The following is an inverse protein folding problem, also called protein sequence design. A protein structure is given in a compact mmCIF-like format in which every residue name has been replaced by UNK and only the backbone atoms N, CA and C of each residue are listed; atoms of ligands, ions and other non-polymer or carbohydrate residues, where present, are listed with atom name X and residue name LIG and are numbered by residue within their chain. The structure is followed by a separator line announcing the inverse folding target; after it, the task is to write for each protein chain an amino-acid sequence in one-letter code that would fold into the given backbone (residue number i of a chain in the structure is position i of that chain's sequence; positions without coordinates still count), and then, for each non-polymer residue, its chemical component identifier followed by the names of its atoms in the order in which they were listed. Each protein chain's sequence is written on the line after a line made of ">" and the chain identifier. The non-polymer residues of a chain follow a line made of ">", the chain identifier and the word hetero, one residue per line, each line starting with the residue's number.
data_IF_957800580588
#
_entry.id   IF_957800580588
#
_cell.length_a   1.000
_cell.length_b   1.000
_cell.length_c   1.000
_cell.angle_alpha   90.00
_cell.angle_beta   90.00
_cell.angle_gamma   90.00
#
_symmetry.space_group_name_H-M   'P 1'
#
loop_
_entity.id
_entity.type
_entity.pdbx_description
1 polymer ?
#
# COMPACT_ATOMS: atom_id res chain seq x y z
N UNK A 1 -55.67 19.68 -17.05
CA UNK A 1 -54.25 18.92 -17.76
C UNK A 1 -53.22 18.17 -17.20
N UNK A 2 -52.88 16.95 -16.70
CA UNK A 2 -52.01 16.96 -16.19
C UNK A 2 -50.72 17.06 -17.08
N UNK A 3 -49.45 17.68 -16.22
CA UNK A 3 -48.54 17.24 -16.92
C UNK A 3 -47.58 15.81 -16.37
N UNK A 4 -47.29 15.61 -17.81
CA UNK A 4 -46.48 14.13 -18.42
C UNK A 4 -45.15 14.56 -17.31
N UNK A 5 -45.10 14.31 -16.24
CA UNK A 5 -43.67 13.98 -15.87
C UNK A 5 -43.11 12.70 -16.54
N UNK A 6 -41.92 13.15 -17.42
CA UNK A 6 -41.11 12.26 -18.30
C UNK A 6 -40.06 11.96 -17.20
N UNK A 7 -39.86 10.96 -16.54
CA UNK A 7 -38.97 10.18 -15.99
C UNK A 7 -37.58 10.51 -16.36
N UNK A 8 -36.63 10.88 -16.28
CA UNK A 8 -35.69 11.21 -17.80
C UNK A 8 -35.17 9.62 -16.69
N UNK A 9 -35.16 8.96 -17.92
CA UNK A 9 -34.35 7.55 -18.19
C UNK A 9 -32.65 8.11 -18.27
N UNK A 10 -31.96 7.60 -17.07
CA UNK A 10 -30.52 8.02 -17.04
C UNK A 10 -30.13 6.68 -17.78
N UNK A 11 -29.86 7.28 -19.35
CA UNK A 11 -29.34 6.20 -20.11
C UNK A 11 -27.80 5.74 -19.13
N UNK A 12 -27.72 4.49 -19.28
CA UNK A 12 -26.11 3.74 -18.60
C UNK A 12 -25.10 4.53 -19.56
N UNK A 13 -23.99 5.14 -18.25
CA UNK A 13 -23.41 5.64 -19.34
C UNK A 13 -22.23 4.55 -19.39
N UNK A 14 -22.66 4.36 -21.25
CA UNK A 14 -21.18 3.48 -21.69
C UNK A 14 -19.74 3.71 -22.14
N UNK A 15 -19.42 3.44 -20.94
CA UNK A 15 -17.74 3.16 -20.87
C UNK A 15 -16.71 2.92 -22.00
N UNK A 16 -16.30 3.75 -22.51
CA UNK A 16 -15.72 2.88 -23.36
C UNK A 16 -14.39 1.80 -22.63
N UNK A 17 -13.54 0.89 -24.30
CA UNK A 17 -12.81 -0.02 -23.86
C UNK A 17 -11.67 0.45 -22.88
N UNK A 18 -10.67 1.41 -23.32
CA UNK A 18 -9.83 2.25 -22.81
C UNK A 18 -10.71 2.33 -21.38
N UNK A 19 -11.57 2.89 -20.98
CA UNK A 19 -12.00 3.12 -19.57
C UNK A 19 -12.25 1.41 -19.10
N UNK A 20 -12.77 0.83 -19.35
CA UNK A 20 -12.90 -0.61 -18.49
C UNK A 20 -11.63 -1.41 -18.64
N UNK A 21 -10.38 -1.02 -19.45
CA UNK A 21 -9.39 -1.38 -18.81
C UNK A 21 -8.21 -0.49 -18.14
N UNK A 22 -8.78 0.57 -17.81
CA UNK A 22 -8.13 1.17 -17.01
C UNK A 22 -8.63 1.07 -15.72
N UNK A 23 -10.04 1.11 -15.22
CA UNK A 23 -11.00 0.24 -14.34
C UNK A 23 -10.29 -1.04 -13.45
N UNK A 24 -10.07 -1.93 -14.59
CA UNK A 24 -9.33 -3.25 -14.34
C UNK A 24 -8.33 -2.94 -13.95
N UNK A 25 -7.24 -2.54 -14.38
CA UNK A 25 -5.61 -1.84 -13.59
C UNK A 25 -5.99 -1.40 -12.26
N UNK A 26 -7.37 -0.59 -12.00
CA UNK A 26 -6.95 -0.18 -10.73
C UNK A 26 -7.37 -0.51 -10.01
N UNK A 27 -8.46 -1.67 -9.96
CA UNK A 27 -8.97 -2.92 -9.16
C UNK A 27 -7.83 -3.97 -8.91
N UNK A 28 -7.43 -4.03 -10.09
CA UNK A 28 -6.14 -4.97 -9.59
C UNK A 28 -5.08 -4.11 -9.02
N UNK A 29 -4.33 -3.14 -9.24
CA UNK A 29 -3.80 -2.83 -8.09
C UNK A 29 -4.18 -2.52 -6.59
N UNK A 30 -5.43 -2.30 -6.27
CA UNK A 30 -6.26 -2.19 -5.19
C UNK A 30 -5.56 -3.52 -4.32
N UNK A 31 -6.25 -4.54 -5.14
CA UNK A 31 -5.98 -6.14 -4.37
C UNK A 31 -4.79 -6.02 -4.22
N UNK A 32 -3.60 -5.66 -5.07
CA UNK A 32 -2.45 -6.24 -4.71
C UNK A 32 -1.79 -5.41 -3.36
N UNK A 33 -2.60 -4.17 -3.39
CA UNK A 33 -1.95 -3.23 -2.28
C UNK A 33 -2.65 -4.03 -1.36
N UNK A 34 -3.93 -4.37 -0.81
CA UNK A 34 -4.27 -5.54 0.19
C UNK A 34 -3.40 -5.98 0.49
N UNK A 35 -3.23 -6.86 -0.71
CA UNK A 35 -2.36 -8.28 -0.18
C UNK A 35 -0.68 -8.37 0.59
N UNK A 36 -0.35 -6.91 -0.13
CA UNK A 36 0.48 -6.58 0.22
C UNK A 36 0.86 -5.84 1.47
N UNK A 37 -0.39 -4.87 1.83
CA UNK A 37 -0.52 -4.52 3.19
C UNK A 37 -0.40 -5.44 4.43
N UNK A 38 -1.60 -6.52 3.99
CA UNK A 38 -1.47 -7.33 5.28
C UNK A 38 -0.10 -8.19 5.38
N UNK A 39 0.58 -8.42 4.75
CA UNK A 39 1.73 -9.23 4.47
C UNK A 39 2.80 -7.75 5.69
N UNK A 40 3.01 -7.06 5.05
CA UNK A 40 4.09 -5.70 5.75
C UNK A 40 2.91 -5.88 7.20
N UNK A 41 1.85 -5.93 7.32
CA UNK A 41 1.89 -6.04 9.09
C UNK A 41 1.87 -7.51 9.87
N UNK A 42 1.79 -8.10 8.76
CA UNK A 42 2.18 -9.58 9.27
C UNK A 42 3.67 -9.30 9.79
N UNK A 43 4.64 -9.22 8.77
CA UNK A 43 5.86 -8.41 9.26
C UNK A 43 6.06 -7.77 10.14
N UNK A 44 5.46 -6.66 10.10
CA UNK A 44 5.78 -5.54 11.17
C UNK A 44 5.51 -6.34 13.08
N UNK A 45 4.62 -7.24 12.88
CA UNK A 45 4.02 -7.67 14.43
C UNK A 45 5.44 -9.01 14.29
N UNK A 46 6.16 -9.46 13.68
CA UNK A 46 6.90 -10.35 13.63
C UNK A 46 8.28 -9.68 14.23
N UNK A 47 8.89 -7.96 13.44
CA UNK A 47 10.03 -7.55 13.72
C UNK A 47 9.76 -6.65 15.09
N UNK A 48 8.24 -6.12 15.47
CA UNK A 48 8.14 -5.58 16.75
C UNK A 48 6.83 -6.05 17.28
N UNK A 49 7.01 -7.32 17.92
CA UNK A 49 6.01 -8.16 18.34
C UNK A 49 5.64 -7.59 19.88
N UNK A 50 3.66 -7.30 19.74
CA UNK A 50 2.97 -6.28 20.12
C UNK A 50 2.89 -4.79 20.16
N UNK A 51 3.77 -4.85 19.18
CA UNK A 51 3.75 -3.01 19.20
C UNK A 51 2.71 -2.69 18.04
N UNK A 52 2.54 -3.27 17.10
CA UNK A 52 2.00 -2.63 15.54
C UNK A 52 0.24 -3.72 16.78
N UNK A 53 -0.57 -2.46 16.22
CA UNK A 53 -2.04 -3.25 16.73
C UNK A 53 -2.28 -3.02 15.18
N UNK A 54 -2.51 -2.24 14.54
CA UNK A 54 -3.04 -2.60 13.08
C UNK A 54 -2.25 -1.39 12.48
N UNK A 55 -2.56 -1.25 10.84
CA UNK A 55 -1.59 -0.14 10.15
C UNK A 55 -3.03 -0.22 9.13
N UNK A 56 -2.84 1.51 8.92
CA UNK A 56 -3.76 2.39 7.93
C UNK A 56 -3.38 2.88 6.89
N UNK A 57 -3.59 2.56 5.29
CA UNK A 57 -3.12 2.56 4.16
C UNK A 57 -3.98 3.79 3.52
N UNK A 58 -3.67 4.97 3.21
CA UNK A 58 -4.29 5.99 2.57
C UNK A 58 -3.68 5.89 1.04
N UNK A 59 -4.90 6.06 0.49
CA UNK A 59 -4.65 6.77 -0.75
C UNK A 59 -5.48 7.75 -1.65
N UNK A 60 -5.29 8.74 -2.26
CA UNK A 60 -5.95 9.52 -2.69
C UNK A 60 -6.60 9.12 -3.62
N UNK A 61 -7.60 9.87 -4.49
CA UNK A 61 -8.59 8.86 -5.40
C UNK A 61 -7.65 9.69 -6.91
N UNK A 62 -6.91 10.13 -6.94
CA UNK A 62 -5.80 10.20 -8.48
C UNK A 62 -4.76 9.94 -8.16
N UNK A 63 -4.34 8.78 -7.56
CA UNK A 63 -3.07 7.97 -7.49
C UNK A 63 -3.08 7.05 -9.00
N UNK A 64 -1.39 7.14 -9.28
CA UNK A 64 -1.58 6.03 -10.37
C UNK A 64 -1.74 4.96 -9.59
N UNK A 65 -1.86 3.99 -10.01
CA UNK A 65 -2.32 2.64 -9.85
C UNK A 65 -1.34 1.96 -8.53
N UNK A 66 -0.07 1.78 -8.55
CA UNK A 66 1.11 2.25 -8.04
C UNK A 66 1.42 3.02 -6.37
N UNK A 67 0.99 4.36 -6.72
CA UNK A 67 0.91 5.19 -5.39
C UNK A 67 0.45 4.65 -4.07
N UNK A 68 0.58 5.05 -3.06
CA UNK A 68 0.10 5.33 -1.38
C UNK A 68 0.01 6.68 -1.41
N UNK A 69 -0.57 7.22 -0.39
CA UNK A 69 -0.47 8.56 0.14
C UNK A 69 0.04 8.79 1.36
N UNK A 70 -0.32 7.91 2.15
CA UNK A 70 -0.14 7.71 3.87
C UNK A 70 0.35 6.23 4.11
N UNK A 71 1.16 6.13 5.50
CA UNK A 71 0.98 4.34 6.06
C UNK A 71 1.06 4.75 7.31
N UNK A 72 0.10 4.58 8.04
CA UNK A 72 -0.05 4.91 9.61
C UNK A 72 -0.30 3.68 10.49
N UNK A 73 0.70 3.40 11.16
CA UNK A 73 0.97 2.54 12.09
C UNK A 73 -0.11 2.60 13.37
N UNK A 74 -1.04 2.36 13.50
CA UNK A 74 -1.49 2.21 15.12
C UNK A 74 -0.56 1.42 15.93
N UNK A 75 0.04 1.68 16.81
CA UNK A 75 0.68 0.51 18.24
C UNK A 75 0.56 1.39 19.04
N UNK A 76 0.73 0.54 20.01
CA UNK A 76 0.73 0.46 21.76
C UNK A 76 1.44 1.84 22.36
N UNK A 77 2.82 1.69 21.84
CA UNK A 77 3.83 2.50 22.18
C UNK A 77 4.07 3.78 21.14
N UNK A 78 3.61 4.94 21.76
CA UNK A 78 3.54 6.13 20.62
C UNK A 78 4.49 6.67 20.36
N UNK A 79 5.66 6.62 21.20
CA UNK A 79 7.56 6.99 21.16
C UNK A 79 7.62 6.40 19.93
N UNK A 80 7.45 5.00 20.05
CA UNK A 80 8.27 4.05 18.99
C UNK A 80 7.18 3.79 17.48
N UNK A 81 6.07 5.03 17.39
CA UNK A 81 5.58 5.04 15.83
C UNK A 81 6.53 5.16 14.82
N UNK A 82 7.11 6.40 15.09
CA UNK A 82 8.14 6.36 14.03
C UNK A 82 8.77 5.18 13.44
N UNK A 83 9.58 4.16 14.35
CA UNK A 83 10.21 3.04 13.57
C UNK A 83 9.29 2.22 12.78
N UNK A 84 8.01 2.15 13.66
CA UNK A 84 6.60 1.31 12.61
C UNK A 84 6.63 1.55 11.26
N UNK A 85 6.49 3.17 11.69
CA UNK A 85 6.07 3.99 9.93
C UNK A 85 6.72 3.76 9.19
N UNK A 86 8.86 4.09 9.46
CA UNK A 86 9.51 3.83 8.51
C UNK A 86 9.68 2.52 7.85
N UNK A 87 9.62 1.53 8.94
CA UNK A 87 9.80 -0.29 8.43
C UNK A 87 8.28 -0.37 7.38
N UNK A 88 7.44 -0.02 7.90
CA UNK A 88 6.26 -0.25 7.14
C UNK A 88 6.48 0.62 5.73
N UNK A 89 6.82 1.58 5.64
CA UNK A 89 7.30 2.42 4.40
C UNK A 89 8.32 1.85 3.51
N UNK A 90 9.50 1.53 3.71
CA UNK A 90 10.56 0.93 3.57
C UNK A 90 10.28 -0.79 2.66
N UNK A 91 8.92 -1.15 3.73
CA UNK A 91 8.42 -2.64 3.11
C UNK A 91 7.93 -1.95 1.73
N UNK A 92 6.95 -1.26 1.72
CA UNK A 92 6.54 -0.78 0.74
C UNK A 92 7.00 -0.49 -0.79
N UNK A 93 8.00 0.31 -0.64
CA UNK A 93 8.71 0.81 -1.54
C UNK A 93 9.21 -0.50 -1.98
N UNK A 94 9.64 -0.93 -1.32
CA UNK A 94 10.42 -2.18 -1.36
C UNK A 94 9.35 -3.33 -2.35
N UNK A 95 8.23 -3.24 -2.34
CA UNK A 95 7.64 -4.03 -2.95
C UNK A 95 6.85 -3.26 -4.22
N UNK A 96 7.69 -1.64 -4.14
CA UNK A 96 7.29 -1.02 -5.68
C UNK A 96 6.55 -0.20 -5.57
N UNK A 97 5.48 -0.20 -4.52
CA UNK A 97 4.63 1.26 -4.27
C UNK A 97 5.71 2.70 -3.95
N UNK A 98 5.07 3.65 -4.41
CA UNK A 98 5.84 5.16 -4.01
C UNK A 98 4.41 5.55 -3.42
N UNK A 99 5.50 6.05 -2.47
CA UNK A 99 4.41 7.06 -1.15
C UNK A 99 4.37 8.32 -1.61
N UNK A 100 3.62 9.36 -1.90
CA UNK A 100 3.57 10.58 -2.28
C UNK A 100 2.30 11.06 -1.77
N UNK A 101 2.43 12.07 -0.47
CA UNK A 101 1.80 12.88 -0.17
C UNK A 101 1.76 13.86 -0.60
N UNK A 102 0.17 13.57 -1.08
CA UNK A 102 -0.93 14.80 -1.16
C UNK A 102 -1.85 14.93 -0.48
N UNK A 103 -1.96 16.67 -0.14
CA UNK A 103 -3.06 16.95 0.20
C UNK A 103 -4.82 17.58 0.05
N UNK A 104 -5.01 16.03 -0.89
CA UNK A 104 -6.11 15.66 -0.95
C UNK A 104 -6.92 14.86 -0.30
N UNK A 105 -8.29 14.56 -0.75
CA UNK A 105 -8.87 13.63 -0.11
C UNK A 105 -8.57 12.29 -0.02
N UNK A 106 -8.32 11.49 0.77
CA UNK A 106 -8.12 10.03 1.00
C UNK A 106 -9.03 9.04 1.26
N UNK A 107 -8.54 7.92 0.64
CA UNK A 107 -9.49 6.23 1.04
C UNK A 107 -8.55 5.65 2.12
N UNK A 108 -8.96 5.55 3.07
CA UNK A 108 -8.06 4.49 4.19
C UNK A 108 -8.82 2.83 4.16
N UNK A 109 -7.65 2.21 3.70
CA UNK A 109 -7.43 1.02 4.16
C UNK A 109 -7.07 0.31 5.59
N UNK A 110 -7.58 -0.50 6.33
CA UNK A 110 -6.84 -1.04 7.59
C UNK A 110 -6.74 -2.52 7.60
N UNK A 111 -5.40 -2.63 8.12
CA UNK A 111 -5.03 -3.99 8.08
C UNK A 111 -4.56 -4.37 9.78
N UNK A 112 -4.79 -5.24 9.85
CA UNK A 112 -4.65 -6.26 10.93
C UNK A 112 -4.01 -7.29 10.83
N UNK A 113 -2.73 -7.41 11.91
CA UNK A 113 -2.18 -8.91 11.47
C UNK A 113 -3.12 -9.81 12.17
N UNK A 114 -3.54 -10.92 10.97
CA UNK A 114 -4.57 -11.71 11.05
C UNK A 114 -4.45 -12.80 11.76
N UNK A 115 -5.36 -13.27 13.00
CA UNK A 115 -5.18 -13.96 13.92
C UNK A 115 -6.05 -15.33 12.83
N UNK A 116 -6.70 -15.42 11.62
CA UNK A 116 -7.06 -16.22 10.77
C UNK A 116 -6.64 -16.80 9.64
N UNK A 117 -5.44 -16.08 9.73
CA UNK A 117 -4.52 -17.04 8.70
C UNK A 117 -3.71 -17.80 9.35
N UNK A 118 -3.45 -18.87 8.26
CA UNK A 118 -2.48 -19.73 9.40
C UNK A 118 -0.88 -19.45 8.96
N UNK A 119 -0.48 -20.49 10.25
CA UNK A 119 1.14 -20.20 10.77
C UNK A 119 1.62 -20.10 9.24
N UNK A 120 2.08 -21.20 8.30
CA UNK A 120 2.37 -21.26 6.83
C UNK A 120 2.42 -19.76 6.12
N UNK A 121 1.22 -19.28 5.74
CA UNK A 121 0.81 -18.37 5.55
C UNK A 121 1.31 -17.02 5.59
N UNK A 122 1.70 -16.90 6.96
CA UNK A 122 2.02 -16.10 7.96
C UNK A 122 3.30 -15.96 7.56
N UNK A 123 4.14 -17.16 7.94
CA UNK A 123 5.71 -17.11 7.84
C UNK A 123 6.13 -17.40 6.00
N UNK A 124 5.37 -17.00 5.64
CA UNK A 124 5.51 -17.10 3.94
C UNK A 124 5.51 -15.67 3.24
N UNK A 125 4.36 -15.13 3.84
CA UNK A 125 4.33 -13.27 4.01
C UNK A 125 5.56 -12.65 5.03
N UNK A 126 6.08 -13.27 5.72
CA UNK A 126 7.10 -12.08 6.19
C UNK A 126 8.78 -12.82 5.57
N UNK A 127 8.70 -14.33 5.12
CA UNK A 127 9.90 -14.35 4.16
C UNK A 127 9.80 -13.24 3.06
N UNK A 128 8.60 -13.05 2.57
CA UNK A 128 8.65 -12.52 1.19
C UNK A 128 9.03 -11.19 1.29
N UNK A 129 8.53 -10.45 2.40
CA UNK A 129 8.91 -9.32 2.72
C UNK A 129 10.12 -9.21 2.99
N UNK A 130 10.59 -9.66 3.62
CA UNK A 130 12.76 -9.97 4.12
C UNK A 130 13.10 -9.87 2.66
N UNK A 131 12.77 -10.94 1.98
CA UNK A 131 13.46 -10.75 0.75
C UNK A 131 13.34 -9.54 -0.17
N UNK A 132 12.46 -8.84 -0.31
CA UNK A 132 12.23 -7.60 -0.68
C UNK A 132 12.97 -6.89 -0.05
N UNK A 133 13.05 -6.14 1.15
CA UNK A 133 13.32 -5.34 1.74
C UNK A 133 15.05 -5.29 1.90
N UNK A 134 15.62 -6.85 1.53
CA UNK A 134 17.27 -7.38 1.45
C UNK A 134 17.53 -6.87 0.19
N UNK A 135 16.62 -7.08 -1.20
CA UNK A 135 16.86 -6.92 -2.24
C UNK A 135 17.14 -5.49 -2.77
N UNK A 136 15.91 -4.30 -2.18
CA UNK A 136 16.06 -3.38 -2.41
C UNK A 136 17.06 -2.54 -1.35
N UNK A 137 17.92 -3.01 -0.46
CA UNK A 137 18.92 -2.30 0.19
C UNK A 137 20.69 -2.73 -0.52
N UNK A 138 20.56 -4.01 -1.49
CA UNK A 138 21.73 -4.14 -2.44
C UNK A 138 21.43 -3.67 -3.39
N UNK A 139 20.39 -3.09 -3.90
CA UNK A 139 20.64 -2.49 -5.33
C UNK A 139 21.18 -1.31 -4.85
N UNK A 140 20.80 -0.48 -3.66
CA UNK A 140 20.92 1.35 -3.01
C UNK A 140 22.33 0.92 -2.91
N UNK A 141 23.23 -0.30 -2.27
CA UNK A 141 24.62 -0.54 -2.22
C UNK A 141 24.96 -0.36 -3.15
N UNK A 142 25.12 -1.24 -4.41
CA UNK A 142 25.73 -1.03 -5.43
C UNK A 142 25.65 0.32 -6.49
N UNK A 143 24.77 1.57 -6.31
CA UNK A 143 24.88 2.75 -6.61
C UNK A 143 25.58 3.33 -5.43
N UNK A 144 26.89 3.17 -5.35
CA UNK A 144 27.88 4.57 -5.05
C UNK A 144 28.87 4.56 -5.73
N UNK A 145 28.66 5.92 -6.34
CA UNK A 145 29.51 6.64 -7.68
C UNK A 145 30.71 6.64 -6.84
N UNK A 146 31.40 5.73 -7.55
CA UNK A 146 33.35 5.89 -6.99
C UNK A 146 33.27 7.36 -7.57
N UNK A 147 33.53 8.38 -6.43
CA UNK A 147 34.13 9.39 -6.50
C UNK A 147 35.87 9.19 -6.29
N UNK A 148 36.32 8.64 -7.29
CA UNK A 148 37.89 8.41 -7.17
C UNK A 148 38.38 9.56 -7.81
N UNK A 149 39.06 10.50 -6.58
CA UNK A 149 39.85 11.70 -7.15
C UNK A 149 40.61 10.86 -7.69
N UNK A 150 41.24 11.72 -9.20
CA UNK A 150 41.84 11.75 -9.73
C UNK A 150 43.20 12.78 -9.43
N UNK A 151 43.74 12.37 -8.75
CA UNK A 151 45.64 13.06 -8.51
C UNK A 151 46.31 12.99 -9.54
#
# INVERSE_FOLDING_TARGET
>A
MPGNSEAATISPIQRSHEDLLAMQRTREAAQRLDDDARAVVCWLDAEFPGLVNSMEVQRHHGCEDNEIAHVEPRVTDRPRRHEARDAAEKALTALGWSIKPEGRDVRSTFHRPSQAQSSHARLADIARIRRAVKQANTTRSSYRPSTARQE
#
